data_IF_501135716573
#
_entry.id   IF_501135716573
#
_cell.length_a   1.000
_cell.length_b   1.000
_cell.length_c   1.000
_cell.angle_alpha   90.00
_cell.angle_beta   90.00
_cell.angle_gamma   90.00
#
_symmetry.space_group_name_H-M   'P 1'
#
loop_
_entity.id
_entity.type
_entity.pdbx_description
1 polymer ?
#
# COMPACT_ATOMS: atom_id res chain seq x y z
N UNK A 1 -7.37 -11.45 12.45
CA UNK A 1 -8.06 -13.04 13.24
C UNK A 1 -8.15 -13.82 12.20
N UNK A 2 -8.16 -15.01 12.20
CA UNK A 2 -8.97 -16.05 11.85
C UNK A 2 -9.52 -16.91 12.41
N UNK A 3 -10.51 -17.99 12.24
CA UNK A 3 -11.26 -19.05 12.82
C UNK A 3 -11.76 -19.74 11.66
N UNK A 4 -12.53 -20.62 12.09
CA UNK A 4 -13.03 -21.99 11.60
C UNK A 4 -14.44 -21.47 11.37
N UNK A 5 -15.09 -21.75 9.88
CA UNK A 5 -16.02 -20.95 9.71
C UNK A 5 -17.41 -21.88 10.28
N UNK A 6 -17.02 -22.94 11.63
CA UNK A 6 -18.19 -23.79 11.70
C UNK A 6 -17.70 -23.50 13.92
N UNK A 7 -16.89 -22.34 13.89
CA UNK A 7 -16.29 -21.99 15.26
C UNK A 7 -16.35 -20.56 15.76
N UNK A 8 -17.36 -20.09 15.68
CA UNK A 8 -17.10 -18.69 14.87
C UNK A 8 -17.04 -17.94 16.40
N UNK A 9 -17.24 -18.62 17.63
CA UNK A 9 -16.55 -18.04 18.90
C UNK A 9 -15.50 -17.15 19.03
N UNK A 10 -15.49 -15.75 19.32
CA UNK A 10 -14.57 -15.15 19.45
C UNK A 10 -13.07 -16.23 20.21
N UNK A 11 -13.66 -17.20 21.35
CA UNK A 11 -12.81 -17.94 22.02
C UNK A 11 -11.92 -18.76 21.11
N UNK A 12 -12.65 -19.21 19.74
CA UNK A 12 -11.72 -19.74 18.93
C UNK A 12 -10.79 -19.14 17.94
N UNK A 13 -10.80 -17.36 18.15
CA UNK A 13 -10.34 -16.97 17.24
C UNK A 13 -8.84 -16.90 17.44
N UNK A 14 -7.61 -16.99 16.02
CA UNK A 14 -6.76 -17.00 15.80
C UNK A 14 -5.96 -15.62 15.69
N UNK A 15 -5.08 -15.32 16.32
CA UNK A 15 -4.18 -13.97 16.03
C UNK A 15 -3.50 -14.46 14.66
N UNK A 16 -3.42 -13.94 13.32
CA UNK A 16 -3.33 -13.87 12.05
C UNK A 16 -1.70 -12.86 11.94
N UNK A 17 -2.69 -11.51 12.17
CA UNK A 17 -1.33 -10.34 12.16
C UNK A 17 -1.61 -9.90 13.33
N UNK A 18 -0.44 -9.57 14.63
CA UNK A 18 -0.36 -9.33 15.54
C UNK A 18 -0.35 -7.73 15.21
N UNK A 19 -0.54 -7.00 16.52
CA UNK A 19 -0.78 -5.41 16.56
C UNK A 19 0.87 -5.40 16.54
N UNK A 20 1.40 -4.12 15.75
CA UNK A 20 2.71 -3.26 15.63
C UNK A 20 2.27 -2.05 15.89
N UNK A 21 3.20 -1.43 17.08
CA UNK A 21 2.90 -0.39 17.07
C UNK A 21 3.49 0.98 16.36
N UNK A 22 4.19 0.23 15.74
CA UNK A 22 4.81 1.08 14.10
C UNK A 22 4.03 1.27 13.16
N UNK A 23 3.38 0.55 12.76
CA UNK A 23 2.72 -0.32 11.76
C UNK A 23 0.84 0.05 11.96
N UNK A 24 0.44 1.27 11.38
CA UNK A 24 -1.43 1.53 11.24
C UNK A 24 -1.52 0.68 10.19
N UNK A 25 -2.20 -0.68 10.90
CA UNK A 25 -3.13 -1.27 9.65
C UNK A 25 -4.34 -0.47 9.03
N UNK A 26 -4.76 0.02 8.16
CA UNK A 26 -5.58 0.67 7.78
C UNK A 26 -6.87 -0.06 6.74
N UNK A 27 -6.77 -1.37 6.29
CA UNK A 27 -7.67 -1.80 5.34
C UNK A 27 -7.28 -3.01 5.06
N UNK A 28 -7.67 -3.93 4.35
CA UNK A 28 -7.43 -5.24 4.02
C UNK A 28 -8.45 -5.71 2.49
N UNK A 29 -7.77 -6.32 1.47
CA UNK A 29 -8.13 -6.88 0.18
C UNK A 29 -8.59 -8.68 0.27
N UNK A 30 -8.88 -9.32 0.14
CA UNK A 30 -8.42 -10.78 0.20
C UNK A 30 -8.90 -11.46 -1.09
N UNK A 31 -7.84 -12.11 -1.23
CA UNK A 31 -8.30 -13.54 -3.06
C UNK A 31 -7.73 -14.55 -2.37
N UNK A 32 -8.15 -15.20 -3.24
CA UNK A 32 -8.45 -17.23 -2.70
C UNK A 32 -6.86 -17.39 -2.43
N UNK A 33 -5.74 -16.77 -2.81
CA UNK A 33 -4.59 -17.27 -2.50
C UNK A 33 -3.33 -15.97 -1.63
N UNK A 34 -4.40 -15.26 -1.89
CA UNK A 34 -3.26 -13.85 -1.21
C UNK A 34 -4.41 -13.16 -0.18
N UNK A 35 -3.69 -12.40 0.62
CA UNK A 35 -3.97 -10.92 1.34
C UNK A 35 -3.35 -10.12 1.35
N UNK A 36 -3.88 -8.94 1.05
CA UNK A 36 -3.15 -7.38 1.07
C UNK A 36 -3.68 -6.84 2.02
N UNK A 37 -2.67 -6.08 2.77
CA UNK A 37 -3.06 -5.47 3.68
C UNK A 37 -2.69 -3.65 3.25
N UNK A 38 -3.30 -3.04 3.35
CA UNK A 38 -3.23 -1.47 3.62
C UNK A 38 -2.11 -0.69 5.15
N UNK A 39 -1.39 -0.73 4.96
CA UNK A 39 -0.57 -0.25 6.25
C UNK A 39 -0.33 1.35 5.90
N UNK A 40 -0.07 1.97 6.94
CA UNK A 40 0.83 3.28 7.38
C UNK A 40 2.11 3.16 8.27
N UNK A 41 2.93 3.08 7.69
CA UNK A 41 4.06 2.83 8.46
C UNK A 41 5.31 3.87 8.05
N UNK A 42 6.23 4.99 9.14
CA UNK A 42 6.89 6.10 9.24
C UNK A 42 5.81 6.78 8.26
N UNK A 43 4.54 7.07 8.45
CA UNK A 43 3.86 7.85 7.70
C UNK A 43 3.65 7.61 5.98
N UNK A 44 3.95 6.69 5.76
CA UNK A 44 3.65 6.39 3.94
C UNK A 44 2.18 5.22 4.19
N UNK A 45 2.14 5.20 3.10
CA UNK A 45 0.72 4.40 2.67
C UNK A 45 1.12 3.51 2.22
N UNK A 46 1.32 1.72 2.45
CA UNK A 46 2.03 1.05 0.97
C UNK A 46 1.20 -0.09 1.45
N UNK A 47 1.30 -1.35 0.49
CA UNK A 47 0.70 -2.45 0.69
C UNK A 47 1.58 -3.28 0.70
N UNK A 48 1.18 -4.14 1.40
CA UNK A 48 1.85 -5.73 1.67
C UNK A 48 1.46 -6.76 1.22
N UNK A 49 1.71 -7.78 0.63
CA UNK A 49 1.04 -8.55 0.30
C UNK A 49 1.57 -9.78 0.49
N UNK A 50 0.55 -10.17 1.13
CA UNK A 50 0.87 -12.17 1.71
C UNK A 50 0.18 -13.19 1.00
N UNK A 51 1.50 -14.43 0.37
CA UNK A 51 1.11 -15.80 0.24
C UNK A 51 0.08 -16.54 0.74
N UNK A 52 -1.29 -16.98 1.06
CA UNK A 52 -1.77 -17.67 2.38
C UNK A 52 -1.44 -18.97 1.60
N UNK A 53 -1.28 -19.64 0.75
CA UNK A 53 -0.74 -20.95 0.45
C UNK A 53 1.24 -20.69 1.28
N UNK A 54 2.06 -19.88 1.13
CA UNK A 54 3.53 -20.48 1.18
C UNK A 54 3.56 -19.62 2.09
N UNK A 55 2.86 -18.74 2.94
CA UNK A 55 3.10 -17.71 4.18
C UNK A 55 3.93 -16.86 3.50
N UNK A 56 4.44 -16.71 2.38
CA UNK A 56 5.56 -15.53 1.74
C UNK A 56 4.73 -14.16 1.61
N UNK A 57 5.92 -13.24 1.85
CA UNK A 57 5.27 -11.74 2.25
C UNK A 57 5.86 -10.59 1.29
N UNK A 58 5.42 -9.65 0.66
CA UNK A 58 6.22 -8.80 0.74
C UNK A 58 5.43 -7.45 0.04
N UNK A 59 6.28 -6.23 0.31
CA UNK A 59 5.86 -4.89 -0.12
C UNK A 59 5.57 -4.50 -1.18
N UNK A 60 4.76 -4.07 -1.89
CA UNK A 60 4.55 -3.28 -3.37
C UNK A 60 5.51 -2.36 -3.43
N UNK A 61 6.64 -2.37 -4.39
CA UNK A 61 7.36 -1.01 -4.74
C UNK A 61 7.10 -0.13 -5.41
N UNK A 62 6.78 1.05 -5.30
CA UNK A 62 6.22 2.14 -6.05
C UNK A 62 7.25 2.95 -6.90
N UNK A 63 8.73 2.58 -6.23
CA UNK A 63 9.65 3.18 -7.30
C UNK A 63 9.61 4.85 -6.67
N UNK A 64 9.12 5.70 -5.38
CA UNK A 64 9.11 6.64 -5.02
C UNK A 64 9.39 6.32 -3.36
N UNK A 65 9.83 7.67 -3.37
CA UNK A 65 10.52 7.64 -2.02
C UNK A 65 9.34 7.89 -0.94
N UNK A 66 8.11 9.35 -2.11
CA UNK A 66 7.06 10.22 -0.92
C UNK A 66 5.90 9.52 -1.79
N UNK A 67 5.02 9.34 -1.40
CA UNK A 67 3.44 8.67 -1.99
C UNK A 67 2.49 7.86 -1.08
N UNK A 68 1.38 8.30 -1.80
CA UNK A 68 0.07 7.28 -1.39
C UNK A 68 0.06 5.80 -2.34
N UNK A 69 -0.50 4.75 -1.69
CA UNK A 69 -1.51 3.96 -2.08
C UNK A 69 -2.86 3.68 -1.06
N UNK A 70 -3.82 3.34 -2.68
CA UNK A 70 -5.31 3.08 -2.03
C UNK A 70 -6.10 1.99 -2.76
N UNK A 71 -6.37 0.71 -1.82
CA UNK A 71 -7.01 -0.35 -2.72
C UNK A 71 -7.60 0.25 -3.46
N UNK A 72 -8.22 -0.45 -4.80
CA UNK A 72 -8.72 0.37 -5.44
C UNK A 72 -10.07 -1.23 -5.28
N UNK A 73 -11.24 -1.05 -6.11
CA UNK A 73 -12.12 -1.67 -6.02
C UNK A 73 -11.84 -3.80 -7.07
N UNK A 74 -11.34 -4.49 -6.08
CA UNK A 74 -11.34 -6.08 -6.86
C UNK A 74 -12.44 -6.97 -6.42
N UNK A 75 -13.47 -7.13 -7.20
CA UNK A 75 -14.39 -7.61 -7.53
C UNK A 75 -14.08 -9.47 -7.86
N UNK A 76 -13.06 -9.71 -8.70
CA UNK A 76 -12.79 -10.73 -8.88
C UNK A 76 -12.00 -11.63 -7.72
N UNK A 77 -12.60 -12.60 -7.15
CA UNK A 77 -12.01 -13.00 -5.64
C UNK A 77 -10.90 -14.15 -6.39
N UNK A 78 -11.29 -15.25 -7.52
CA UNK A 78 -10.09 -15.63 -7.82
C UNK A 78 -9.20 -15.41 -8.90
N UNK A 79 -8.09 -14.54 -8.07
CA UNK A 79 -7.18 -13.54 -9.09
C UNK A 79 -6.07 -13.74 -8.47
N UNK A 80 -4.58 -13.30 -9.50
CA UNK A 80 -3.67 -13.17 -8.96
C UNK A 80 -3.35 -11.57 -9.04
N UNK A 81 -3.95 -10.96 -9.28
CA UNK A 81 -4.06 -9.25 -10.00
C UNK A 81 -5.27 -8.35 -8.96
N UNK A 82 -4.12 -7.71 -8.14
CA UNK A 82 -4.29 -6.59 -7.37
C UNK A 82 -4.49 -5.41 -8.23
N UNK A 83 -5.86 -4.42 -8.13
CA UNK A 83 -6.09 -3.61 -8.71
C UNK A 83 -5.65 -1.96 -7.56
N UNK A 84 -4.91 -1.50 -7.58
CA UNK A 84 -4.66 -0.09 -6.57
C UNK A 84 -4.60 1.16 -6.91
N UNK A 85 -4.52 2.32 -6.47
CA UNK A 85 -4.38 3.65 -7.21
C UNK A 85 -3.55 4.02 -6.15
N UNK A 86 -2.23 5.07 -7.22
CA UNK A 86 -1.17 5.74 -6.46
C UNK A 86 -0.88 6.81 -7.26
N UNK A 87 -0.11 7.59 -6.59
CA UNK A 87 -0.19 9.40 -6.44
C UNK A 87 0.99 9.21 -5.66
N UNK A 88 1.65 10.26 -6.21
CA UNK A 88 3.03 11.59 -5.57
C UNK A 88 2.77 12.61 -5.57
N UNK A 89 3.93 13.48 -5.50
CA UNK A 89 4.04 14.83 -5.69
C UNK A 89 4.66 14.72 -7.25
N UNK A 90 5.10 14.21 -7.56
CA UNK A 90 5.32 14.12 -9.18
C UNK A 90 4.62 12.81 -10.17
N UNK A 91 4.02 12.00 -9.44
CA UNK A 91 3.38 11.30 -10.09
C UNK A 91 1.87 11.09 -10.39
N UNK A 92 0.77 12.05 -11.24
CA UNK A 92 -0.35 12.37 -11.03
C UNK A 92 -0.89 10.35 -10.71
N UNK A 93 -2.41 11.10 -10.16
CA UNK A 93 -3.41 10.00 -9.59
C UNK A 93 -3.58 8.81 -11.22
N UNK A 94 -2.90 7.56 -10.18
CA UNK A 94 -2.94 6.72 -11.51
C UNK A 94 -3.67 5.51 -10.69
N UNK A 95 -3.53 4.82 -11.58
CA UNK A 95 -4.31 3.09 -11.20
C UNK A 95 -3.61 2.11 -11.94
N UNK A 96 -3.18 1.14 -11.20
CA UNK A 96 -2.11 0.21 -11.99
C UNK A 96 -2.68 -1.59 -11.24
N UNK A 97 -2.64 -2.43 -12.43
CA UNK A 97 -2.61 -3.90 -11.88
C UNK A 97 -1.34 -4.82 -11.51
N UNK A 98 -1.29 -5.31 -10.69
CA UNK A 98 -0.40 -5.92 -9.91
C UNK A 98 -0.57 -7.37 -9.74
N UNK A 99 0.22 -8.17 -10.49
CA UNK A 99 0.39 -9.30 -10.34
C UNK A 99 1.15 -9.87 -8.99
N UNK A 100 0.50 -10.43 -8.09
CA UNK A 100 0.90 -10.56 -6.29
C UNK A 100 2.01 -11.62 -6.85
N UNK A 101 1.66 -12.54 -7.61
CA UNK A 101 3.25 -13.85 -7.68
C UNK A 101 4.26 -12.83 -8.35
N UNK A 102 3.94 -12.57 -9.81
CA UNK A 102 5.29 -12.14 -10.49
C UNK A 102 6.01 -10.90 -10.17
N UNK A 103 5.06 -9.93 -9.23
CA UNK A 103 5.27 -8.60 -9.13
C UNK A 103 5.49 -7.53 -10.08
N UNK A 104 4.72 -7.89 -11.31
CA UNK A 104 5.06 -6.66 -12.08
C UNK A 104 3.63 -5.98 -12.25
N UNK A 105 4.10 -5.05 -12.80
CA UNK A 105 3.04 -3.47 -12.38
C UNK A 105 2.71 -3.41 -13.90
N UNK A 106 1.34 -3.14 -14.24
CA UNK A 106 0.55 -2.52 -15.31
C UNK A 106 -0.28 -1.11 -15.69
N UNK A 107 0.37 -0.43 -16.11
CA UNK A 107 -0.58 0.89 -15.86
C UNK A 107 -1.54 0.83 -16.62
N UNK A 108 -2.88 1.10 -15.95
CA UNK A 108 -4.53 1.28 -16.67
C UNK A 108 -4.62 2.36 -17.06
N UNK A 109 -4.58 3.41 -16.50
CA UNK A 109 -4.82 4.35 -16.37
C UNK A 109 -4.07 5.64 -15.77
N UNK A 110 -3.57 7.04 -16.24
CA UNK A 110 -3.00 7.95 -15.08
C UNK A 110 -3.71 8.95 -15.56
N UNK A 111 -3.99 9.86 -14.74
CA UNK A 111 -4.49 11.58 -14.93
C UNK A 111 -3.86 12.09 -15.67
N UNK A 112 -4.21 12.57 -17.40
CA UNK A 112 -3.56 13.38 -17.60
C UNK A 112 -3.70 15.06 -17.09
N UNK A 113 -2.76 15.46 -17.00
CA UNK A 113 -2.23 17.08 -16.49
C UNK A 113 -2.43 17.90 -17.64
N UNK A 114 -3.10 18.71 -17.58
CA UNK A 114 -3.09 20.07 -18.99
C UNK A 114 -1.69 20.77 -18.84
N UNK A 115 -1.34 21.26 -19.92
CA UNK A 115 -0.02 21.92 -20.38
C UNK A 115 0.91 20.95 -20.43
N UNK A 116 2.14 21.36 -20.07
CA UNK A 116 3.47 21.12 -20.77
C UNK A 116 4.14 20.35 -19.47
N UNK A 117 3.58 19.58 -18.80
CA UNK A 117 3.92 18.77 -17.60
C UNK A 117 4.59 17.37 -18.32
N UNK A 118 5.58 17.66 -17.50
CA UNK A 118 6.34 16.22 -17.53
C UNK A 118 7.13 15.53 -16.19
N UNK A 119 6.35 14.52 -15.80
CA UNK A 119 7.32 14.17 -14.18
C UNK A 119 8.76 14.07 -14.09
N UNK A 120 9.52 13.98 -15.07
CA UNK A 120 11.04 13.69 -15.14
C UNK A 120 11.49 15.21 -14.87
N UNK A 121 10.51 16.38 -14.78
CA UNK A 121 11.13 17.57 -14.86
C UNK A 121 10.94 17.83 -13.20
N UNK A 122 10.58 17.32 -12.04
CA UNK A 122 10.40 17.30 -10.68
C UNK A 122 11.02 16.50 -10.34
N UNK A 123 11.45 16.50 -9.02
CA UNK A 123 11.79 15.53 -7.79
C UNK A 123 11.33 16.14 -6.73
N UNK A 124 10.70 14.48 -5.89
CA UNK A 124 10.48 14.64 -4.70
C UNK A 124 11.39 14.17 -3.25
N UNK A 125 11.65 14.64 -2.58
CA UNK A 125 12.14 14.28 -1.53
C UNK A 125 11.41 14.48 0.00
N UNK A 126 12.13 13.52 0.92
CA UNK A 126 10.82 13.61 2.65
C UNK A 126 11.90 13.78 3.25
N UNK A 127 11.87 15.64 3.96
CA UNK A 127 12.98 15.35 4.86
C UNK A 127 11.94 15.91 6.14
N UNK A 128 12.80 15.70 7.73
CA UNK A 128 12.16 15.53 8.72
C UNK A 128 12.69 16.78 9.26
N UNK A 129 11.52 17.40 10.38
CA UNK A 129 12.06 18.69 10.84
C UNK A 129 12.26 17.90 12.28
N UNK A 130 12.97 18.17 13.44
CA UNK A 130 13.11 18.55 14.81
C UNK A 130 11.77 19.10 15.29
N UNK A 131 10.95 18.88 16.38
CA UNK A 131 9.68 19.49 16.87
C UNK A 131 10.56 20.06 18.12
N UNK A 132 9.38 21.04 18.51
CA UNK A 132 10.20 21.78 19.84
C UNK A 132 10.25 20.95 21.35
N UNK A 133 9.24 19.75 21.23
CA UNK A 133 9.05 18.62 21.93
C UNK A 133 10.08 17.53 21.78
N UNK A 134 11.12 17.96 21.17
CA UNK A 134 12.25 17.04 21.07
C UNK A 134 12.23 15.64 20.18
N UNK A 135 11.11 15.66 19.65
CA UNK A 135 10.73 14.94 18.85
C UNK A 135 11.19 14.86 17.19
N UNK A 136 12.01 13.91 17.02
CA UNK A 136 11.70 13.49 15.39
C UNK A 136 10.83 13.11 14.44
N UNK A 137 10.41 13.86 13.31
CA UNK A 137 9.24 12.72 12.76
C UNK A 137 8.62 13.44 11.98
N UNK A 138 8.65 14.69 12.10
CA UNK A 138 7.38 15.31 11.21
C UNK A 138 7.82 15.74 9.67
N UNK A 139 7.11 14.99 8.54
CA UNK A 139 8.18 14.76 7.07
C UNK A 139 7.45 16.60 6.72
N UNK A 140 8.62 17.08 6.54
CA UNK A 140 8.08 18.24 5.45
C UNK A 140 8.59 17.18 3.86
N UNK A 141 7.51 17.66 2.88
CA UNK A 141 7.65 16.83 1.92
C UNK A 141 8.06 18.15 0.63
N UNK A 142 9.33 18.11 0.08
CA UNK A 142 9.41 19.31 -1.09
C UNK A 142 9.37 18.56 -2.09
N UNK A 143 8.94 19.49 -3.00
CA UNK A 143 8.97 19.41 -4.52
C UNK A 143 9.30 20.36 -4.97
N UNK A 144 10.50 20.05 -5.93
CA UNK A 144 11.47 20.88 -6.95
C UNK A 144 10.81 21.10 -8.16
#
# INVERSE_FOLDING_TARGET
METSKDLTDMSNWKEMIPPNKDVHLLDMEIFDNHLVLSERENGLRGLRVINLITGDQHSVNFGEETYASYLSTNKEFNTNVLRYNYSSLVTPWSTYDYNMDTKEKTLMKETKVLGDFDKENYTSERIYADARDGKKGFPKIAGL
#
